data_IF_517824908577
#
_entry.id   IF_517824908577
#
_cell.length_a   1.000
_cell.length_b   1.000
_cell.length_c   1.000
_cell.angle_alpha   90.00
_cell.angle_beta   90.00
_cell.angle_gamma   90.00
#
_symmetry.space_group_name_H-M   'P 1'
#
loop_
_entity.id
_entity.type
_entity.pdbx_description
1 polymer ?
#
# COMPACT_ATOMS: atom_id res chain seq x y z
N UNK A 1 23.05 5.16 16.35
CA UNK A 1 24.24 5.31 15.33
C UNK A 1 23.46 5.08 13.46
N UNK A 2 23.97 5.86 13.09
CA UNK A 2 23.75 6.13 11.57
C UNK A 2 24.28 4.89 11.10
N UNK A 3 23.45 4.36 9.79
CA UNK A 3 24.32 3.29 9.27
C UNK A 3 25.34 3.91 8.27
N UNK A 4 26.41 3.20 8.05
CA UNK A 4 27.24 3.65 7.27
C UNK A 4 27.78 2.72 6.15
N UNK A 5 27.29 2.88 4.98
CA UNK A 5 27.77 2.63 3.33
C UNK A 5 29.07 2.47 3.33
N UNK A 6 29.94 0.79 3.23
CA UNK A 6 31.46 1.05 3.09
C UNK A 6 31.73 1.38 1.89
N UNK A 7 30.76 0.82 0.14
CA UNK A 7 31.22 0.68 -0.52
C UNK A 7 29.99 1.02 -1.62
N UNK A 8 30.35 1.55 -2.97
CA UNK A 8 29.10 1.82 -3.96
C UNK A 8 28.52 0.64 -4.33
N UNK A 9 29.03 -0.53 -3.96
CA UNK A 9 28.56 -1.60 -4.11
C UNK A 9 27.67 -2.06 -3.18
N UNK A 10 28.39 -2.09 -1.85
CA UNK A 10 27.55 -2.04 -0.65
C UNK A 10 26.02 -1.56 -0.53
N UNK A 11 26.36 -0.18 -1.12
CA UNK A 11 25.06 0.83 -1.53
C UNK A 11 23.58 -0.35 -2.50
N UNK A 12 24.67 -0.38 -3.12
CA UNK A 12 23.73 -1.11 -4.71
C UNK A 12 23.15 -2.41 -4.23
N UNK A 13 23.92 -3.15 -3.38
CA UNK A 13 23.53 -4.90 -2.95
C UNK A 13 22.68 -4.41 -1.62
N UNK A 14 22.31 -3.36 -1.14
CA UNK A 14 21.49 -2.95 -0.22
C UNK A 14 20.10 -1.99 -0.66
N UNK A 15 20.35 -0.99 -1.47
CA UNK A 15 19.37 -0.04 -1.57
C UNK A 15 18.88 -0.11 -2.75
N UNK A 16 19.60 -0.68 -4.20
CA UNK A 16 19.06 -0.67 -5.67
C UNK A 16 17.66 -1.21 -5.51
N UNK A 17 16.81 -0.96 -6.60
CA UNK A 17 15.64 -0.50 -6.28
C UNK A 17 14.53 -0.94 -5.76
N UNK A 18 14.91 -0.48 -4.35
CA UNK A 18 14.03 -0.37 -3.27
C UNK A 18 13.27 1.00 -2.94
N UNK A 19 12.12 0.88 -2.47
CA UNK A 19 11.54 2.22 -1.93
C UNK A 19 11.61 2.35 -0.81
N UNK A 20 11.97 4.26 -0.67
CA UNK A 20 12.77 4.61 0.35
C UNK A 20 11.47 5.76 0.49
N UNK A 21 11.11 6.62 1.90
CA UNK A 21 10.89 7.64 1.72
C UNK A 21 12.04 9.03 1.72
N UNK A 22 11.60 10.19 1.23
CA UNK A 22 12.52 10.93 1.34
C UNK A 22 12.06 12.69 1.50
N UNK A 23 11.75 13.56 2.16
CA UNK A 23 11.32 14.72 2.00
C UNK A 23 9.07 14.59 2.31
N UNK A 24 9.55 13.62 2.94
CA UNK A 24 7.91 13.11 2.93
C UNK A 24 7.23 12.39 2.05
N UNK A 25 8.09 11.81 1.07
CA UNK A 25 7.70 11.35 -0.22
C UNK A 25 8.33 10.03 -0.72
N UNK A 26 7.97 8.80 -1.26
CA UNK A 26 8.37 8.02 -1.88
C UNK A 26 9.10 8.11 -2.88
N UNK A 27 9.86 6.94 -2.99
CA UNK A 27 10.88 7.09 -4.42
C UNK A 27 11.40 5.78 -4.72
N UNK A 28 11.79 5.03 -6.04
CA UNK A 28 12.36 3.86 -6.67
C UNK A 28 13.83 4.74 -6.70
N UNK A 29 14.93 3.85 -5.56
CA UNK A 29 16.33 4.40 -5.43
C UNK A 29 17.03 3.28 -6.70
N UNK A 30 17.40 4.22 -7.31
CA UNK A 30 18.44 3.61 -8.76
C UNK A 30 19.77 3.84 -8.35
N UNK A 31 21.05 3.36 -8.22
CA UNK A 31 22.31 3.28 -7.39
C UNK A 31 23.24 3.04 -8.95
N UNK A 32 22.43 2.61 -10.23
CA UNK A 32 23.50 2.98 -11.54
C UNK A 32 23.59 3.81 -12.24
N UNK A 33 22.53 5.12 -12.08
CA UNK A 33 22.41 6.23 -12.64
C UNK A 33 23.92 7.04 -12.63
N UNK A 34 24.22 7.82 -13.34
CA UNK A 34 24.96 8.26 -13.45
C UNK A 34 25.01 9.81 -12.49
N UNK A 35 26.09 9.48 -11.68
CA UNK A 35 25.96 10.22 -10.33
C UNK A 35 27.35 11.43 -9.93
N UNK A 36 27.65 12.24 -9.29
CA UNK A 36 29.19 12.83 -9.65
C UNK A 36 29.69 12.08 -8.47
N UNK A 37 28.85 11.30 -7.24
CA UNK A 37 29.70 11.09 -6.14
C UNK A 37 29.49 9.65 -6.03
N UNK A 38 30.25 9.02 -5.25
CA UNK A 38 30.14 7.13 -5.17
C UNK A 38 29.35 7.15 -3.83
N UNK A 39 28.85 7.86 -3.35
CA UNK A 39 27.82 8.02 -2.27
C UNK A 39 26.58 8.73 -2.53
N UNK A 40 26.18 8.83 -3.94
CA UNK A 40 25.45 9.55 -4.46
C UNK A 40 24.04 8.40 -4.84
N UNK A 41 22.96 8.21 -4.74
CA UNK A 41 21.59 7.41 -5.19
C UNK A 41 20.55 8.32 -6.13
N UNK A 42 20.41 7.79 -6.81
CA UNK A 42 19.56 8.55 -7.99
C UNK A 42 17.81 8.12 -7.28
N UNK A 43 17.03 8.88 -6.84
CA UNK A 43 15.78 8.66 -6.49
C UNK A 43 15.09 9.38 -7.64
N UNK A 44 13.95 8.25 -7.84
CA UNK A 44 13.37 7.72 -8.96
C UNK A 44 11.67 8.47 -8.62
N UNK A 45 11.21 9.41 -8.64
CA UNK A 45 9.49 9.32 -8.31
C UNK A 45 8.61 8.06 -8.59
N UNK A 46 7.82 7.98 -7.89
CA UNK A 46 6.70 7.02 -7.84
C UNK A 46 5.69 8.06 -8.50
N UNK A 47 4.63 7.28 -9.32
CA UNK A 47 3.17 7.59 -9.76
C UNK A 47 4.09 8.19 -10.81
N UNK A 48 3.25 7.83 -11.70
CA UNK A 48 3.81 8.14 -13.27
C UNK A 48 3.73 9.70 -13.85
N UNK A 49 3.27 10.54 -12.83
CA UNK A 49 3.79 12.07 -13.16
C UNK A 49 4.90 12.33 -13.57
N UNK A 50 4.79 13.00 -14.76
CA UNK A 50 6.10 12.93 -15.58
C UNK A 50 6.88 14.49 -14.94
N UNK A 51 6.13 15.20 -14.53
CA UNK A 51 6.52 16.47 -13.34
C UNK A 51 7.42 16.54 -12.31
N UNK A 52 7.36 15.51 -11.85
CA UNK A 52 8.18 15.25 -10.99
C UNK A 52 9.95 14.57 -11.44
N UNK A 53 10.64 15.40 -11.01
CA UNK A 53 12.02 14.96 -11.78
C UNK A 53 12.38 14.27 -10.67
N UNK A 54 13.82 13.20 -11.29
CA UNK A 54 14.73 12.41 -10.80
C UNK A 54 15.54 13.45 -9.38
N UNK A 55 16.20 13.00 -8.08
CA UNK A 55 16.81 13.73 -7.38
C UNK A 55 17.67 12.69 -6.74
N UNK A 56 19.41 13.55 -6.83
CA UNK A 56 20.34 12.88 -6.35
C UNK A 56 20.60 13.50 -5.27
N UNK A 57 20.56 12.36 -4.43
CA UNK A 57 20.95 12.40 -2.80
C UNK A 57 21.93 11.92 -2.10
N UNK A 58 22.67 12.02 -1.42
CA UNK A 58 23.65 11.50 -0.50
C UNK A 58 23.10 10.49 0.40
N UNK A 59 23.56 9.07 0.37
CA UNK A 59 22.79 8.02 0.75
C UNK A 59 22.30 7.91 2.26
N UNK A 60 23.07 9.00 3.47
CA UNK A 60 23.68 9.03 4.52
C UNK A 60 22.79 10.31 4.79
N UNK A 61 21.54 10.87 3.93
CA UNK A 61 21.34 12.35 3.97
C UNK A 61 20.32 11.92 5.25
N UNK A 62 19.79 12.91 6.25
CA UNK A 62 19.13 12.42 7.27
C UNK A 62 17.62 12.45 7.30
N UNK A 63 16.91 12.90 5.94
CA UNK A 63 15.52 13.00 5.54
C UNK A 63 15.17 11.47 4.63
N UNK A 64 16.68 10.41 3.83
CA UNK A 64 16.24 9.50 3.48
C UNK A 64 16.02 8.30 4.53
N UNK A 65 14.76 7.64 4.50
CA UNK A 65 14.71 6.55 5.28
C UNK A 65 14.07 5.84 4.30
N UNK A 66 14.80 4.40 4.91
CA UNK A 66 14.90 3.01 4.03
C UNK A 66 14.43 2.00 4.77
N UNK A 67 13.47 1.96 6.13
CA UNK A 67 12.82 1.67 6.40
C UNK A 67 11.35 0.66 5.59
N UNK A 68 10.80 -0.03 5.87
CA UNK A 68 10.22 -1.26 5.20
C UNK A 68 8.75 0.40 5.39
N UNK A 69 8.05 0.27 4.24
CA UNK A 69 7.04 0.95 4.28
C UNK A 69 5.65 0.40 4.72
N UNK A 70 4.86 0.84 5.36
CA UNK A 70 3.91 -0.20 5.63
C UNK A 70 3.05 -0.66 3.97
N UNK A 71 2.95 -1.86 3.98
CA UNK A 71 1.71 -2.62 3.13
C UNK A 71 0.70 -2.97 3.02
N UNK A 72 -0.34 -3.16 2.55
CA UNK A 72 -1.50 -3.38 2.68
C UNK A 72 -2.27 -3.59 1.37
N UNK A 73 -3.29 -3.09 1.35
CA UNK A 73 -4.48 -2.52 -0.02
C UNK A 73 -4.38 -1.37 -0.50
N UNK A 74 -4.12 -1.06 -1.96
CA UNK A 74 -4.61 -0.01 -3.16
C UNK A 74 -5.48 -0.73 -3.46
N UNK A 75 -5.34 1.16 -4.51
CA UNK A 75 -6.78 0.77 -5.37
C UNK A 75 -6.33 1.16 -6.77
N UNK A 76 -6.43 0.24 -7.71
CA UNK A 76 -5.92 0.01 -8.90
C UNK A 76 -6.69 -0.45 -10.17
N UNK A 77 -6.95 0.37 -11.08
CA UNK A 77 -7.87 -0.41 -12.06
C UNK A 77 -9.24 -0.42 -12.25
N UNK A 78 -9.97 0.15 -11.08
CA UNK A 78 -10.91 0.09 -10.57
C UNK A 78 -11.30 -1.16 -9.56
N UNK A 79 -9.98 -1.57 -8.60
CA UNK A 79 -10.40 -3.36 -7.85
C UNK A 79 -9.02 -2.55 -7.17
N UNK A 80 -9.15 -3.42 -5.82
CA UNK A 80 -8.63 -3.25 -4.37
C UNK A 80 -7.78 -4.27 -4.52
N UNK A 81 -6.40 -4.43 -4.47
CA UNK A 81 -5.74 -5.25 -4.63
C UNK A 81 -4.90 -5.00 -3.18
N UNK A 82 -4.39 -6.42 -2.39
CA UNK A 82 -3.82 -6.51 -1.13
C UNK A 82 -2.04 -6.68 -1.62
N UNK A 83 -1.34 -5.92 -1.06
CA UNK A 83 -0.17 -6.30 -1.22
C UNK A 83 0.64 -6.74 0.29
N UNK A 84 2.06 -8.07 -0.03
CA UNK A 84 2.28 -7.75 1.18
C UNK A 84 3.87 -8.58 0.80
N UNK A 85 4.79 -8.38 1.85
CA UNK A 85 6.01 -8.77 1.30
C UNK A 85 5.90 -10.98 1.78
N UNK A 86 7.13 -11.28 0.48
CA UNK A 86 7.53 -12.57 0.71
C UNK A 86 9.04 -12.34 1.57
N UNK A 87 8.42 -12.65 2.97
CA UNK A 87 9.91 -12.79 3.49
C UNK A 87 11.40 -13.37 2.88
N UNK A 88 12.22 -12.81 2.19
CA UNK A 88 13.45 -13.00 1.71
C UNK A 88 14.30 -12.78 2.61
N UNK A 89 15.33 -13.87 2.48
CA UNK A 89 16.67 -13.90 3.33
C UNK A 89 17.97 -13.16 2.27
N UNK A 90 17.25 -11.69 2.46
CA UNK A 90 18.38 -10.50 1.62
C UNK A 90 18.72 -9.96 2.80
N UNK A 91 20.07 -9.80 2.56
CA UNK A 91 20.42 -7.67 2.92
C UNK A 91 20.20 -6.90 2.36
N UNK A 92 18.89 -6.67 2.13
CA UNK A 92 18.70 -5.66 1.48
C UNK A 92 17.97 -4.71 2.80
N UNK A 93 18.47 -3.58 2.10
CA UNK A 93 17.36 -2.67 3.10
C UNK A 93 15.97 -2.07 2.39
N UNK A 94 15.25 -1.90 2.72
CA UNK A 94 13.63 -1.21 2.18
C UNK A 94 12.72 -2.63 2.22
N UNK A 95 12.20 -2.20 0.69
CA UNK A 95 10.68 -2.95 0.21
C UNK A 95 11.37 -2.75 -1.37
N UNK A 96 11.47 -3.96 -1.90
CA UNK A 96 11.30 -4.51 -3.12
C UNK A 96 9.95 -4.79 -3.78
N UNK A 97 9.57 -4.06 -4.75
CA UNK A 97 8.18 -4.70 -5.12
C UNK A 97 8.64 -6.10 -6.09
N UNK A 98 9.96 -6.58 -6.30
CA UNK A 98 9.81 -7.74 -7.10
C UNK A 98 9.96 -9.34 -5.53
N UNK A 99 9.54 -8.37 -4.65
CA UNK A 99 9.89 -9.37 -3.17
C UNK A 99 8.46 -9.05 -2.25
N UNK A 100 7.38 -9.15 -3.48
CA UNK A 100 5.97 -8.73 -2.89
C UNK A 100 4.98 -9.92 -3.94
N UNK A 101 4.20 -10.18 -3.02
CA UNK A 101 3.11 -10.68 -3.52
C UNK A 101 1.70 -9.47 -3.46
N UNK A 102 1.39 -10.02 -4.37
CA UNK A 102 0.11 -8.88 -4.80
C UNK A 102 -1.30 -9.91 -4.77
N UNK A 103 -2.42 -9.62 -3.94
CA UNK A 103 -3.46 -10.67 -4.14
C UNK A 103 -4.69 -9.74 -4.65
N UNK A 104 -5.47 -10.02 -5.50
CA UNK A 104 -5.62 -11.46 -6.25
C UNK A 104 -4.17 -11.23 -7.40
N UNK A 105 -3.76 -12.16 -8.23
CA UNK A 105 -2.76 -11.79 -8.95
C UNK A 105 -3.33 -11.09 -10.29
N UNK A 106 -2.59 -9.84 -10.41
CA UNK A 106 -2.53 -8.78 -11.02
C UNK A 106 -1.93 -9.08 -12.21
N UNK A 107 -2.69 -8.58 -13.26
CA UNK A 107 -1.84 -8.37 -14.73
C UNK A 107 -0.68 -8.04 -14.46
N UNK A 108 0.94 -8.48 -14.98
CA UNK A 108 2.40 -7.92 -14.77
C UNK A 108 2.16 -6.30 -15.13
N UNK A 109 2.87 -5.89 -14.04
CA UNK A 109 3.44 -4.77 -14.53
C UNK A 109 2.61 -3.51 -14.23
N UNK A 110 3.93 -2.06 -14.23
CA UNK A 110 2.76 -0.58 -13.91
C UNK A 110 2.45 -0.39 -12.53
N UNK A 111 2.02 -1.23 -11.53
CA UNK A 111 1.24 -1.14 -10.47
C UNK A 111 2.79 0.18 -9.10
N UNK A 112 3.60 -0.70 -9.64
CA UNK A 112 4.68 -0.13 -8.40
C UNK A 112 4.86 1.76 -8.87
N UNK A 113 4.83 1.57 -10.04
CA UNK A 113 4.70 2.79 -10.89
C UNK A 113 3.35 3.96 -10.92
N UNK A 114 2.59 3.20 -10.46
CA UNK A 114 0.86 4.05 -10.31
C UNK A 114 1.02 4.73 -9.18
N UNK A 115 0.09 6.14 -9.31
CA UNK A 115 -0.17 6.86 -8.35
C UNK A 115 -1.34 5.83 -7.05
N UNK A 116 -1.90 5.03 -7.44
CA UNK A 116 -2.17 4.22 -6.76
C UNK A 116 -1.74 3.79 -5.87
N UNK A 117 -0.48 3.25 -5.91
CA UNK A 117 0.44 2.40 -4.89
C UNK A 117 1.61 3.62 -4.23
N UNK A 118 1.69 4.62 -4.65
CA UNK A 118 2.03 6.08 -4.29
C UNK A 118 0.67 6.50 -2.86
N UNK A 119 0.03 6.60 -3.19
CA UNK A 119 -1.46 7.12 -2.57
C UNK A 119 -1.49 6.09 -1.71
N UNK A 120 -1.56 4.67 -1.79
CA UNK A 120 -1.68 3.80 -0.86
C UNK A 120 -0.31 3.85 0.54
N UNK A 121 1.18 4.50 0.14
CA UNK A 121 2.18 4.63 0.65
C UNK A 121 2.09 5.67 1.80
N UNK A 122 1.54 6.16 1.26
CA UNK A 122 0.54 8.02 2.23
C UNK A 122 -0.38 7.97 3.17
N UNK A 123 -1.18 6.37 2.97
CA UNK A 123 -2.42 6.18 3.06
C UNK A 123 -3.42 6.86 3.03
N UNK A 124 -3.50 7.85 1.92
CA UNK A 124 -4.57 8.14 1.18
C UNK A 124 -5.41 7.31 0.87
N UNK A 125 -6.89 6.89 1.47
CA UNK A 125 -7.49 6.14 0.90
C UNK A 125 -9.34 7.09 1.00
N UNK A 126 -10.16 6.51 -0.14
CA UNK A 126 -10.91 7.22 -0.16
C UNK A 126 -11.47 6.69 1.13
N UNK A 127 -12.74 7.81 1.89
CA UNK A 127 -13.51 7.54 3.16
C UNK A 127 -14.46 6.37 2.46
N UNK A 128 -15.55 6.04 3.51
CA UNK A 128 -16.07 4.93 3.37
C UNK A 128 -17.56 5.10 2.56
N UNK A 129 -17.61 6.64 2.29
CA UNK A 129 -18.95 7.43 1.77
C UNK A 129 -18.83 7.75 0.77
N UNK A 130 -17.17 8.12 -0.34
CA UNK A 130 -16.76 8.00 -1.08
C UNK A 130 -16.47 6.31 -1.95
N UNK A 131 -15.83 5.43 -1.34
CA UNK A 131 -15.92 4.46 -1.53
C UNK A 131 -17.02 3.49 -2.01
N UNK A 132 -18.35 3.76 -1.25
CA UNK A 132 -19.67 3.25 -0.98
C UNK A 132 -19.96 4.22 -2.64
N UNK A 133 -20.10 5.56 -2.54
CA UNK A 133 -20.36 6.11 -3.89
C UNK A 133 -19.74 5.28 -5.08
N UNK A 134 -18.49 5.49 -5.20
CA UNK A 134 -17.58 4.60 -6.71
C UNK A 134 -17.97 3.32 -6.38
N UNK A 135 -18.41 2.64 -5.49
CA UNK A 135 -18.79 0.79 -5.69
C UNK A 135 -20.03 1.33 -6.37
N UNK A 136 -20.96 1.99 -6.79
CA UNK A 136 -22.35 2.22 -6.72
C UNK A 136 -22.43 2.64 -8.27
N UNK A 137 -21.52 3.33 -8.82
CA UNK A 137 -20.70 3.18 -10.78
C UNK A 137 -20.61 2.41 -11.81
N UNK A 138 -21.10 1.15 -10.74
CA UNK A 138 -20.73 0.10 -11.28
C UNK A 138 -19.80 -0.36 -11.93
N UNK A 139 -18.66 0.24 -12.62
CA UNK A 139 -17.14 0.06 -12.90
C UNK A 139 -16.63 -0.23 -12.16
N UNK A 140 -16.25 -0.72 -10.39
CA UNK A 140 -15.72 -0.82 -9.06
C UNK A 140 -15.99 -2.10 -8.35
N UNK A 141 -15.34 -3.00 -8.83
CA UNK A 141 -15.95 -4.35 -7.76
C UNK A 141 -15.41 -4.24 -6.65
N UNK A 142 -14.32 -3.93 -5.96
CA UNK A 142 -13.78 -3.52 -4.77
C UNK A 142 -13.06 -2.85 -4.68
N UNK A 143 -13.08 -1.72 -3.50
CA UNK A 143 -12.08 -0.43 -2.98
C UNK A 143 -11.90 -0.57 -1.34
N UNK A 144 -10.10 -0.34 -1.71
CA UNK A 144 -9.19 -0.53 -0.19
C UNK A 144 -9.91 0.75 0.59
N UNK A 145 -10.36 1.14 1.37
CA UNK A 145 -10.62 2.21 2.64
C UNK A 145 -9.11 2.33 3.73
N UNK A 146 -8.71 1.13 3.60
CA UNK A 146 -6.94 1.37 4.48
C UNK A 146 -6.12 0.83 4.19
N UNK A 147 -5.45 0.66 5.05
CA UNK A 147 -3.50 -0.63 4.49
C UNK A 147 -4.12 -1.91 4.55
N UNK A 148 -5.72 -2.32 5.70
CA UNK A 148 -5.83 -3.89 6.32
C UNK A 148 -7.39 -4.20 5.51
N UNK A 149 -8.10 -3.10 5.09
CA UNK A 149 -9.58 -3.05 5.41
C UNK A 149 -10.00 -3.09 3.55
N UNK A 150 -10.48 -3.37 2.77
CA UNK A 150 -11.76 -3.18 1.72
C UNK A 150 -12.75 -3.45 1.77
N UNK A 151 -13.53 -2.86 0.60
CA UNK A 151 -15.01 -2.70 0.71
C UNK A 151 -15.68 -3.90 -0.62
N UNK A 152 -16.36 -4.70 -1.04
CA UNK A 152 -16.79 -4.96 -2.61
C UNK A 152 -17.89 -5.46 -2.26
N UNK A 153 -18.50 -5.81 -3.83
CA UNK A 153 -19.83 -6.31 -3.72
C UNK A 153 -19.46 -7.63 -3.90
N UNK A 154 -20.77 -8.48 -3.17
CA UNK A 154 -20.64 -10.12 -3.40
C UNK A 154 -21.74 -10.66 -3.89
N UNK A 155 -21.87 -11.58 -4.60
CA UNK A 155 -22.72 -12.01 -5.91
C UNK A 155 -23.77 -11.00 -6.22
N UNK A 156 -23.01 -10.93 -7.25
CA UNK A 156 -23.93 -10.29 -8.27
C UNK A 156 -24.19 -8.62 -7.84
N UNK A 157 -23.91 -8.19 -6.66
CA UNK A 157 -24.25 -7.07 -5.68
C UNK A 157 -25.25 -6.54 -5.46
N UNK A 158 -25.43 -8.23 -4.91
CA UNK A 158 -26.46 -7.82 -3.83
C UNK A 158 -26.20 -7.42 -2.00
N UNK A 159 -25.07 -7.92 -1.79
CA UNK A 159 -24.39 -7.95 -0.67
C UNK A 159 -22.77 -7.14 -0.67
N UNK A 160 -23.03 -6.12 0.38
CA UNK A 160 -21.56 -5.45 0.20
C UNK A 160 -20.53 -6.18 1.56
N UNK A 161 -19.65 -7.13 0.66
CA UNK A 161 -18.95 -7.53 1.97
C UNK A 161 -17.71 -6.73 2.59
N UNK A 162 -16.87 -6.68 3.27
CA UNK A 162 -15.71 -6.16 4.09
C UNK A 162 -14.41 -7.36 3.79
N UNK A 163 -13.47 -6.78 3.27
CA UNK A 163 -12.21 -7.89 3.39
C UNK A 163 -11.27 -7.55 4.37
N UNK A 164 -10.82 -8.48 5.12
CA UNK A 164 -9.25 -8.02 5.46
C UNK A 164 -8.32 -8.74 5.39
N UNK A 165 -7.19 -8.18 4.96
CA UNK A 165 -6.11 -8.68 4.29
C UNK A 165 -6.32 -10.16 3.12
N UNK A 166 -6.93 -10.16 2.07
CA UNK A 166 -8.31 -11.21 1.72
C UNK A 166 -9.12 -12.04 1.74
N UNK A 167 -9.73 -11.61 2.85
CA UNK A 167 -10.60 -12.80 3.83
C UNK A 167 -11.62 -11.90 4.16
N UNK A 168 -12.81 -12.57 3.31
CA UNK A 168 -13.83 -12.18 3.84
C UNK A 168 -14.48 -11.90 5.20
N UNK A 169 -14.85 -10.86 5.65
CA UNK A 169 -14.56 -11.29 7.60
C UNK A 169 -16.24 -10.69 7.63
N UNK A 170 -17.21 -10.16 7.06
CA UNK A 170 -17.94 -9.78 7.21
C UNK A 170 -18.75 -9.06 6.05
N UNK A 171 -19.93 -8.34 6.28
CA UNK A 171 -20.81 -8.02 5.48
C UNK A 171 -21.53 -6.67 5.68
N UNK A 172 -22.18 -5.86 5.19
CA UNK A 172 -23.25 -4.66 5.46
C UNK A 172 -24.44 -5.41 5.33
N UNK A 173 -25.25 -4.93 6.38
CA UNK A 173 -26.60 -5.34 6.20
C UNK A 173 -27.51 -4.30 5.57
N UNK A 174 -28.01 -3.71 4.65
CA UNK A 174 -28.65 -2.47 4.40
C UNK A 174 -29.82 -2.64 5.37
N UNK A 175 -30.57 -3.35 5.59
CA UNK A 175 -31.88 -3.74 6.32
C UNK A 175 -31.36 -2.96 7.89
N UNK A 176 -30.63 -3.33 8.09
CA UNK A 176 -30.49 -2.84 9.79
C UNK A 176 -29.05 -1.53 9.78
N UNK A 177 -29.18 -1.45 8.43
CA UNK A 177 -27.92 -0.06 8.21
C UNK A 177 -26.74 -0.19 9.39
N UNK A 178 -25.97 -1.39 9.13
CA UNK A 178 -24.47 -2.08 9.94
C UNK A 178 -23.98 -3.29 9.48
N UNK A 179 -22.53 -3.12 9.84
CA UNK A 179 -21.51 -3.88 9.24
C UNK A 179 -21.75 -4.96 10.24
N UNK A 180 -21.99 -6.22 9.95
CA UNK A 180 -22.01 -8.05 10.38
C UNK A 180 -20.59 -8.50 10.02
N UNK A 181 -19.94 -8.34 11.25
CA UNK A 181 -18.44 -9.06 11.19
C UNK A 181 -18.65 -10.26 11.23
N UNK A 182 -18.40 -11.98 10.55
CA UNK A 182 -18.21 -13.03 11.58
C UNK A 182 -17.10 -13.31 12.34
N UNK A 183 -17.37 -14.30 13.28
CA UNK A 183 -16.90 -14.31 14.42
C UNK A 183 -15.52 -14.66 14.09
N UNK A 184 -14.26 -14.41 14.73
CA UNK A 184 -12.67 -14.15 14.31
C UNK A 184 -12.34 -13.92 15.58
N UNK A 185 -10.67 -14.03 15.58
CA UNK A 185 -9.44 -14.00 16.49
C UNK A 185 -9.45 -12.23 16.74
N UNK A 186 -9.59 -11.51 15.09
CA UNK A 186 -9.40 -10.43 14.90
C UNK A 186 -10.23 -9.32 14.65
N UNK A 187 -11.26 -9.58 15.00
CA UNK A 187 -12.81 -9.78 15.57
C UNK A 187 -12.70 -8.00 16.36
N UNK A 188 -12.11 -7.47 17.56
CA UNK A 188 -11.93 -6.02 18.09
C UNK A 188 -10.94 -5.73 17.39
N UNK A 189 -9.88 -5.86 17.00
CA UNK A 189 -9.08 -5.27 16.08
C UNK A 189 -9.55 -4.75 14.82
N UNK A 190 -10.04 -5.52 14.06
CA UNK A 190 -11.35 -5.15 12.48
C UNK A 190 -11.96 -3.83 13.33
N UNK A 191 -13.02 -4.26 14.46
CA UNK A 191 -14.07 -3.39 15.10
C UNK A 191 -13.44 -1.95 15.16
N UNK A 192 -12.02 -1.90 15.77
CA UNK A 192 -11.11 -0.69 15.68
C UNK A 192 -10.83 -0.23 14.92
N UNK A 193 -10.36 -0.98 13.72
CA UNK A 193 -9.86 -0.17 12.63
C UNK A 193 -11.31 0.48 11.97
N UNK A 194 -12.35 -0.13 11.66
CA UNK A 194 -13.34 0.69 11.30
C UNK A 194 -13.86 1.38 12.17
N UNK A 195 -14.02 1.30 13.32
CA UNK A 195 -14.46 2.47 14.23
C UNK A 195 -13.34 4.16 13.61
N UNK A 196 -12.61 3.64 13.39
CA UNK A 196 -11.30 4.99 13.10
C UNK A 196 -11.44 5.81 11.88
N UNK A 197 -12.27 5.01 11.26
CA UNK A 197 -12.66 4.82 9.39
C UNK A 197 -14.35 5.97 9.97
N UNK A 198 -14.96 6.03 11.27
CA UNK A 198 -15.55 6.87 11.01
C UNK A 198 -17.44 6.53 11.51
N UNK A 199 -17.47 5.12 10.55
CA UNK A 199 -17.79 4.69 9.90
C UNK A 199 -19.57 3.72 10.92
N UNK A 200 -18.61 3.17 11.86
CA UNK A 200 -19.11 1.78 12.78
C UNK A 200 -20.27 2.28 13.99
N UNK A 201 -21.66 2.61 13.36
CA UNK A 201 -22.39 2.82 14.00
C UNK A 201 -23.36 1.62 14.66
N UNK A 202 -22.73 0.41 14.05
CA UNK A 202 -23.38 -0.77 14.31
C UNK A 202 -23.13 -1.84 15.47
N UNK A 203 -23.82 -2.19 16.35
CA UNK A 203 -23.52 -3.48 17.06
C UNK A 203 -22.75 -4.28 16.61
N UNK A 204 -21.83 -4.65 17.20
CA UNK A 204 -21.14 -5.99 16.51
C UNK A 204 -22.12 -7.19 17.19
N UNK A 205 -22.78 -8.00 16.30
CA UNK A 205 -23.55 -9.14 16.94
C UNK A 205 -22.43 -10.18 17.16
N UNK A 206 -22.26 -11.08 17.91
CA UNK A 206 -21.70 -12.13 18.80
C UNK A 206 -22.19 -13.77 18.49
#
# INVERSE_FOLDING_TARGET
MGKTYLTREDIRMRLNRTIVSYQGDYYTVDVDAPVNEWHQITLRPLGGDNTRRNRSVTVNHSEVDASTPRLGYFNFNNSAYYISRVPERRQNEGFRPESATVLPRMPVGGWVTSNSFREMLHGNYPTIDEALQELKTKETDKLAINYDIAIGWLDSRMTLGIFFKERLIGHYDEKQDRYLLFDSKEKSLITRLLSKTGVFHGKVVA
#
